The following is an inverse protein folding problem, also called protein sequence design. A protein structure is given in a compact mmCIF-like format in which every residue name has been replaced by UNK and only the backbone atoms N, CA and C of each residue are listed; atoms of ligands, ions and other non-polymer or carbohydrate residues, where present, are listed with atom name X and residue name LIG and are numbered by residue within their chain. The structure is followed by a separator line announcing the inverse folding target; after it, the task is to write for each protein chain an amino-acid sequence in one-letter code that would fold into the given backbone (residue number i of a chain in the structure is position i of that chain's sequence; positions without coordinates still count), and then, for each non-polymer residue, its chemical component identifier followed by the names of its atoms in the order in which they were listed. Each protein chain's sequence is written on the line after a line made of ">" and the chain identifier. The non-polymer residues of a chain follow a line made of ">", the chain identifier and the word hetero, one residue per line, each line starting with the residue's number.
data_IF_056360367950
#
_entry.id   IF_056360367950
#
_cell.length_a   1.000
_cell.length_b   1.000
_cell.length_c   1.000
_cell.angle_alpha   90.00
_cell.angle_beta   90.00
_cell.angle_gamma   90.00
#
_symmetry.space_group_name_H-M   'P 1'
#
loop_
_entity.id
_entity.type
_entity.pdbx_description
1 polymer ?
#
# COMPACT_ATOMS: atom_id res chain seq x y z
N UNK A 1 -15.02 34.60 32.18
CA UNK A 1 -14.98 33.14 31.27
C UNK A 1 -15.43 33.86 29.65
N UNK A 2 -14.86 34.13 28.67
CA UNK A 2 -15.21 34.14 27.88
C UNK A 2 -15.17 32.43 26.69
N UNK A 3 -15.88 32.40 26.22
CA UNK A 3 -15.72 30.89 25.49
C UNK A 3 -15.10 30.71 24.13
N UNK A 4 -14.56 29.66 23.92
CA UNK A 4 -14.32 28.97 22.60
C UNK A 4 -15.13 28.89 21.64
N UNK A 5 -16.36 29.66 21.71
CA UNK A 5 -17.35 29.83 20.37
C UNK A 5 -16.95 31.15 20.05
N UNK A 6 -16.19 32.13 20.76
CA UNK A 6 -15.76 33.47 20.38
C UNK A 6 -14.86 32.92 18.71
N UNK A 7 -14.18 31.39 19.06
CA UNK A 7 -13.21 31.30 17.62
C UNK A 7 -14.32 30.35 16.99
N UNK A 8 -15.60 30.57 16.90
CA UNK A 8 -16.45 29.90 15.68
C UNK A 8 -17.05 30.65 15.04
N UNK A 9 -16.85 32.23 15.30
CA UNK A 9 -18.03 33.09 14.91
C UNK A 9 -17.30 33.24 13.01
N UNK A 10 -18.70 33.63 12.20
CA UNK A 10 -18.32 33.87 10.92
C UNK A 10 -17.69 32.57 10.25
N UNK A 11 -17.93 31.61 10.32
CA UNK A 11 -17.46 30.17 9.59
C UNK A 11 -18.15 30.34 7.77
N UNK A 12 -17.37 30.13 6.99
CA UNK A 12 -18.04 30.63 5.70
C UNK A 12 -19.33 29.77 5.02
N UNK A 13 -19.98 30.40 4.71
CA UNK A 13 -21.40 30.34 4.63
C UNK A 13 -21.65 29.29 3.27
N UNK A 14 -20.99 28.43 3.10
CA UNK A 14 -21.10 27.58 1.77
C UNK A 14 -22.18 26.63 1.62
N UNK A 15 -23.50 27.63 1.36
CA UNK A 15 -24.79 26.56 0.88
C UNK A 15 -25.95 26.81 2.18
N UNK A 16 -27.41 26.67 1.53
CA UNK A 16 -28.52 27.22 1.87
C UNK A 16 -29.14 26.66 3.31
N UNK A 17 -28.39 26.21 4.37
CA UNK A 17 -28.40 24.96 5.18
C UNK A 17 -29.85 26.04 6.73
N UNK A 18 -30.22 27.19 6.43
CA UNK A 18 -30.77 28.27 6.67
C UNK A 18 -32.31 27.46 7.32
N UNK A 19 -32.75 26.41 7.07
CA UNK A 19 -33.91 25.83 7.51
C UNK A 19 -33.64 24.44 7.25
N UNK A 20 -33.96 23.59 8.53
CA UNK A 20 -34.24 22.33 8.87
C UNK A 20 -35.52 21.30 8.16
N UNK A 21 -35.32 21.44 6.82
CA UNK A 21 -36.04 20.63 6.44
C UNK A 21 -35.84 18.95 6.40
N UNK A 22 -36.83 18.00 6.87
CA UNK A 22 -36.44 16.40 6.73
C UNK A 22 -36.80 15.98 5.44
N UNK A 23 -35.75 15.61 4.75
CA UNK A 23 -35.96 15.07 3.61
C UNK A 23 -37.21 13.99 3.56
N UNK A 24 -38.04 14.45 2.63
CA UNK A 24 -39.42 13.23 2.35
C UNK A 24 -38.91 12.09 2.18
N UNK A 25 -37.89 11.50 1.82
CA UNK A 25 -37.11 10.46 1.55
C UNK A 25 -36.83 9.10 2.64
N UNK A 26 -37.78 8.86 3.01
CA UNK A 26 -37.00 7.68 4.29
C UNK A 26 -36.09 6.74 3.70
N UNK A 27 -35.75 6.75 2.79
CA UNK A 27 -34.81 5.61 1.76
C UNK A 27 -33.82 6.52 0.82
N UNK A 28 -32.42 7.11 1.52
CA UNK A 28 -31.43 7.45 1.10
C UNK A 28 -31.40 8.20 -0.27
N UNK A 29 -30.12 8.09 -0.37
CA UNK A 29 -30.47 8.97 -2.34
C UNK A 29 -30.73 7.93 -3.43
N UNK A 30 -31.36 8.66 -4.42
CA UNK A 30 -32.21 7.95 -5.12
C UNK A 30 -30.84 7.06 -5.94
N UNK A 31 -31.39 6.11 -6.53
CA UNK A 31 -30.53 5.14 -7.46
C UNK A 31 -30.55 6.03 -8.77
N UNK A 32 -29.56 6.62 -10.01
CA UNK A 32 -29.24 7.26 -11.39
C UNK A 32 -29.47 5.87 -12.35
N UNK A 33 -30.24 6.41 -12.83
CA UNK A 33 -30.16 5.33 -13.88
C UNK A 33 -30.14 6.01 -15.16
N UNK A 34 -29.04 5.14 -16.54
CA UNK A 34 -28.76 6.06 -17.71
C UNK A 34 -29.90 5.75 -18.67
N UNK A 35 -30.43 6.69 -19.33
CA UNK A 35 -31.12 6.31 -20.31
C UNK A 35 -31.09 6.75 -21.75
N UNK A 36 -29.07 7.20 -21.68
CA UNK A 36 -28.46 7.48 -22.88
C UNK A 36 -26.90 7.09 -22.90
N UNK A 37 -26.63 7.14 -23.64
CA UNK A 37 -25.13 6.67 -23.66
C UNK A 37 -24.09 7.42 -22.75
N UNK A 38 -23.22 6.68 -21.84
CA UNK A 38 -22.73 7.52 -20.71
C UNK A 38 -21.25 6.64 -21.41
N UNK A 39 -20.94 6.64 -22.54
CA UNK A 39 -19.58 5.98 -23.07
C UNK A 39 -18.52 7.19 -23.17
N UNK A 40 -17.35 7.30 -22.36
CA UNK A 40 -16.41 8.04 -22.25
C UNK A 40 -16.19 8.74 -24.04
N UNK A 41 -15.61 9.59 -24.32
CA UNK A 41 -15.17 10.00 -26.10
C UNK A 41 -14.24 9.24 -26.44
N UNK A 42 -14.24 8.95 -27.10
CA UNK A 42 -13.56 7.78 -27.83
C UNK A 42 -12.17 8.69 -28.13
N UNK A 43 -12.05 9.52 -28.26
CA UNK A 43 -10.68 10.06 -28.21
C UNK A 43 -9.65 9.66 -26.93
N UNK A 44 -10.43 9.88 -25.62
CA UNK A 44 -9.86 9.56 -24.66
C UNK A 44 -9.82 8.78 -23.75
N UNK A 45 -8.55 7.67 -24.16
CA UNK A 45 -7.81 7.30 -23.83
C UNK A 45 -7.39 6.69 -22.49
N UNK A 46 -7.63 6.54 -21.53
CA UNK A 46 -6.71 6.76 -20.18
C UNK A 46 -5.82 5.10 -20.51
N UNK A 47 -4.30 5.56 -20.72
CA UNK A 47 -3.27 4.07 -20.87
C UNK A 47 -2.21 4.28 -19.60
N UNK A 48 -2.00 2.73 -18.83
CA UNK A 48 -0.92 2.98 -17.87
C UNK A 48 0.27 2.49 -18.20
N UNK A 49 1.67 3.08 -18.46
CA UNK A 49 2.91 3.27 -19.21
C UNK A 49 3.15 1.65 -17.84
N UNK A 50 3.07 0.56 -18.79
CA UNK A 50 3.70 -0.40 -18.15
C UNK A 50 5.33 -0.39 -17.98
N UNK A 51 5.91 0.18 -18.40
CA UNK A 51 7.32 0.64 -18.19
C UNK A 51 8.03 0.39 -16.47
N UNK A 52 8.46 -0.72 -15.89
CA UNK A 52 8.66 -0.48 -14.50
C UNK A 52 9.69 0.83 -13.65
N UNK A 53 8.84 1.40 -12.99
CA UNK A 53 9.52 2.67 -12.08
C UNK A 53 11.22 2.64 -12.43
N UNK A 54 11.37 1.97 -11.74
CA UNK A 54 13.24 1.61 -11.55
C UNK A 54 14.16 2.08 -13.19
N UNK A 55 13.26 1.42 -14.50
CA UNK A 55 13.72 1.14 -15.30
C UNK A 55 13.22 2.97 -16.07
N UNK A 56 12.28 3.09 -16.18
CA UNK A 56 11.64 4.42 -16.36
C UNK A 56 12.58 5.64 -16.01
N UNK A 57 13.02 5.41 -14.37
CA UNK A 57 13.72 6.34 -13.77
C UNK A 57 15.55 6.16 -14.00
N UNK A 58 15.86 4.88 -14.34
CA UNK A 58 17.57 5.25 -14.70
C UNK A 58 17.60 5.50 -16.57
N UNK A 59 16.73 5.60 -17.10
CA UNK A 59 16.20 5.68 -18.51
C UNK A 59 16.49 7.32 -18.61
N UNK A 60 15.51 7.63 -17.70
CA UNK A 60 15.75 9.24 -17.61
C UNK A 60 16.76 9.83 -17.07
N UNK A 61 17.25 9.37 -16.12
CA UNK A 61 18.43 9.72 -15.37
C UNK A 61 20.27 9.46 -16.40
N UNK A 62 19.86 8.20 -17.39
CA UNK A 62 20.91 8.31 -18.31
C UNK A 62 20.84 9.71 -19.59
N UNK A 63 19.53 9.69 -20.44
CA UNK A 63 19.67 10.90 -21.25
C UNK A 63 19.52 12.38 -20.59
N UNK A 64 19.21 12.58 -19.22
CA UNK A 64 19.69 13.69 -18.59
C UNK A 64 21.24 14.11 -18.82
N UNK A 65 21.87 12.35 -18.52
CA UNK A 65 23.45 12.95 -18.01
C UNK A 65 24.06 13.06 -19.69
N UNK A 66 23.26 12.57 -21.17
CA UNK A 66 23.96 12.74 -21.66
C UNK A 66 23.43 13.99 -22.61
N UNK A 67 22.08 14.47 -22.34
CA UNK A 67 21.77 15.92 -22.67
C UNK A 67 23.26 16.62 -22.13
N UNK A 68 23.62 16.86 -20.65
CA UNK A 68 24.12 17.23 -19.88
C UNK A 68 25.72 17.30 -20.62
N UNK A 69 25.48 16.54 -21.55
CA UNK A 69 27.51 15.65 -21.79
C UNK A 69 27.92 16.56 -23.22
N UNK A 70 27.49 17.39 -23.94
CA UNK A 70 27.79 18.53 -24.99
C UNK A 70 28.58 19.60 -24.57
N UNK A 71 28.61 20.26 -23.49
CA UNK A 71 29.32 21.26 -23.20
C UNK A 71 30.12 21.25 -22.19
N UNK A 72 31.01 20.18 -22.52
CA UNK A 72 32.47 20.34 -22.07
C UNK A 72 34.06 19.21 -22.81
N UNK A 73 34.11 19.88 -23.29
CA UNK A 73 35.51 18.98 -23.84
C UNK A 73 36.85 19.36 -23.43
N UNK A 74 37.52 19.30 -22.40
CA UNK A 74 38.72 19.37 -21.95
C UNK A 74 38.92 18.77 -20.68
N UNK A 75 40.10 17.79 -21.07
CA UNK A 75 41.02 17.16 -19.63
C UNK A 75 40.23 16.52 -18.44
N UNK A 76 41.33 15.19 -18.18
CA UNK A 76 40.80 14.44 -17.34
C UNK A 76 41.73 13.96 -15.88
N UNK A 77 41.55 12.35 -15.65
CA UNK A 77 41.64 12.18 -14.44
C UNK A 77 42.90 12.70 -13.15
N UNK A 78 41.98 12.50 -11.87
CA UNK A 78 42.83 12.48 -11.01
C UNK A 78 42.66 12.00 -9.59
N UNK A 79 43.30 11.07 -9.15
CA UNK A 79 42.81 10.20 -8.20
C UNK A 79 42.71 10.96 -6.37
N UNK A 80 42.91 10.01 -5.87
CA UNK A 80 42.85 10.45 -3.78
C UNK A 80 41.74 11.15 -3.53
N UNK A 81 40.71 10.05 -2.72
CA UNK A 81 39.98 10.83 -2.01
C UNK A 81 39.78 9.78 -0.77
N UNK A 82 40.71 10.36 0.23
CA UNK A 82 41.20 9.05 1.51
C UNK A 82 39.78 8.88 2.25
N UNK A 83 39.38 7.70 2.52
CA UNK A 83 38.40 7.28 3.29
C UNK A 83 38.40 5.64 3.83
N UNK A 84 38.97 6.07 5.18
CA UNK A 84 39.53 4.39 6.01
C UNK A 84 38.01 4.41 6.59
N UNK A 85 37.41 2.92 6.65
CA UNK A 85 38.13 2.14 6.82
C UNK A 85 37.64 0.35 6.21
N UNK A 86 37.87 -0.44 5.67
CA UNK A 86 37.40 -1.62 6.12
C UNK A 86 37.21 -2.41 6.97
N UNK A 87 36.22 -3.30 7.39
CA UNK A 87 36.02 -4.06 8.43
C UNK A 87 34.84 -5.42 8.27
N UNK A 88 35.13 -6.60 7.60
CA UNK A 88 34.38 -7.96 8.08
C UNK A 88 33.71 -8.05 9.38
N UNK A 89 32.84 -8.65 9.90
CA UNK A 89 32.33 -9.57 10.53
C UNK A 89 31.21 -9.53 10.77
N UNK A 90 30.51 -11.20 10.70
CA UNK A 90 29.64 -12.12 11.02
C UNK A 90 28.88 -12.09 12.04
N UNK A 91 27.98 -11.58 12.57
CA UNK A 91 26.97 -12.67 13.57
C UNK A 91 25.59 -12.29 13.17
N UNK A 92 24.73 -12.76 14.05
CA UNK A 92 23.49 -12.88 13.75
C UNK A 92 22.21 -12.72 14.92
N UNK A 93 20.77 -12.29 14.33
CA UNK A 93 20.33 -12.27 15.50
C UNK A 93 19.75 -11.09 16.60
N UNK A 94 18.60 -11.34 16.44
CA UNK A 94 17.88 -10.16 17.79
C UNK A 94 18.20 -8.80 18.05
N UNK A 95 16.30 -8.85 17.66
CA UNK A 95 15.48 -7.24 17.85
C UNK A 95 15.80 -6.59 18.92
N UNK A 96 15.90 -5.46 19.56
CA UNK A 96 14.64 -4.59 19.92
C UNK A 96 14.99 -2.94 20.10
N UNK A 97 13.47 -2.09 20.02
CA UNK A 97 13.39 -1.23 20.33
C UNK A 97 14.21 0.61 20.22
N UNK A 98 14.03 1.56 19.70
CA UNK A 98 13.34 2.71 20.17
C UNK A 98 12.82 3.40 18.45
N UNK A 99 11.39 3.83 18.62
CA UNK A 99 10.65 4.87 18.90
C UNK A 99 10.92 6.03 18.33
N UNK A 100 9.95 7.63 18.86
CA UNK A 100 8.45 7.49 18.41
C UNK A 100 8.25 8.57 17.42
N UNK A 101 7.17 8.98 17.39
CA UNK A 101 5.87 7.94 16.71
C UNK A 101 5.38 7.35 15.38
N UNK A 102 4.77 7.49 14.50
CA UNK A 102 2.70 8.45 14.62
C UNK A 102 2.44 7.77 13.79
N UNK A 103 1.37 7.20 13.24
CA UNK A 103 0.10 6.79 14.56
C UNK A 103 -1.22 5.58 13.68
N UNK A 104 -2.20 5.44 14.25
CA UNK A 104 -2.82 5.82 15.38
C UNK A 104 -3.95 5.98 14.54
N UNK A 105 -5.70 5.07 14.79
CA UNK A 105 -5.14 3.92 15.52
C UNK A 105 -6.17 2.95 15.30
N UNK A 106 -6.67 1.11 15.43
CA UNK A 106 -7.58 1.12 16.26
C UNK A 106 -7.08 -0.58 16.60
N UNK A 107 -7.05 -0.60 17.68
CA UNK A 107 -7.56 -2.41 17.80
C UNK A 107 -6.82 -3.88 17.48
N UNK A 108 -5.25 -3.41 17.85
CA UNK A 108 -4.45 -4.88 18.01
C UNK A 108 -5.30 -6.12 19.18
N UNK A 109 -5.47 -7.17 18.71
CA UNK A 109 -5.41 -8.30 19.54
C UNK A 109 -4.41 -9.42 19.01
N UNK A 110 -2.96 -9.63 19.95
CA UNK A 110 -2.23 -10.29 19.91
C UNK A 110 -3.18 -11.23 20.54
N UNK A 111 -3.29 -12.32 19.20
CA UNK A 111 -3.79 -13.89 19.55
C UNK A 111 -2.87 -15.20 19.11
N UNK A 112 -1.86 -15.18 20.15
CA UNK A 112 -1.38 -16.73 20.52
C UNK A 112 -2.22 -17.52 20.20
N UNK A 113 -0.93 -18.83 20.34
CA UNK A 113 -1.85 -20.59 21.06
C UNK A 113 -3.35 -20.41 20.92
N UNK A 114 -4.05 -20.37 20.14
CA UNK A 114 -4.81 -21.35 19.75
C UNK A 114 -5.15 -22.14 18.59
N UNK A 115 -5.91 -23.27 18.82
CA UNK A 115 -6.29 -24.40 17.47
C UNK A 115 -7.42 -23.45 17.07
N UNK A 116 -7.06 -22.33 16.10
CA UNK A 116 -8.05 -21.69 15.51
C UNK A 116 -8.52 -22.26 14.10
N UNK A 117 -9.57 -23.57 14.28
CA UNK A 117 -10.25 -23.73 12.86
C UNK A 117 -10.29 -23.12 12.06
N UNK A 118 -9.58 -22.76 10.75
CA UNK A 118 -10.31 -21.91 9.61
C UNK A 118 -11.42 -22.15 9.47
N UNK A 119 -12.16 -21.49 8.85
CA UNK A 119 -13.44 -22.01 8.53
C UNK A 119 -13.12 -22.12 6.48
N UNK A 120 -13.36 -23.47 6.43
CA UNK A 120 -13.50 -23.34 4.77
C UNK A 120 -13.21 -22.05 4.07
N UNK A 121 -13.80 -20.36 4.72
CA UNK A 121 -14.36 -19.64 3.90
C UNK A 121 -12.69 -18.48 4.19
N UNK A 122 -12.28 -18.96 5.54
CA UNK A 122 -11.17 -18.21 5.71
C UNK A 122 -9.95 -18.88 5.19
N UNK A 123 -9.99 -20.05 4.44
CA UNK A 123 -8.70 -20.84 4.16
C UNK A 123 -8.72 -20.59 2.38
N UNK A 124 -9.89 -20.13 2.08
CA UNK A 124 -9.82 -19.70 0.68
C UNK A 124 -9.54 -18.30 0.49
N UNK A 125 -9.68 -17.46 1.42
CA UNK A 125 -9.50 -16.23 1.72
C UNK A 125 -7.77 -15.74 1.81
N UNK A 126 -6.79 -17.14 2.57
CA UNK A 126 -5.42 -17.15 2.74
C UNK A 126 -4.90 -17.00 1.11
N UNK A 127 -3.61 -16.36 1.24
CA UNK A 127 -3.16 -15.71 -0.07
C UNK A 127 -1.70 -17.00 0.25
N UNK A 128 -1.56 -17.49 -1.14
CA UNK A 128 -0.33 -18.68 -1.44
C UNK A 128 0.80 -18.99 -0.52
N UNK A 129 1.65 -17.67 -0.06
CA UNK A 129 2.53 -17.48 0.56
C UNK A 129 1.90 -17.92 1.90
N UNK A 130 0.98 -17.61 2.72
CA UNK A 130 0.29 -17.38 4.05
C UNK A 130 0.21 -19.10 4.35
N UNK A 131 -0.46 -19.73 3.25
CA UNK A 131 -1.31 -20.99 3.17
C UNK A 131 0.39 -21.81 3.21
N UNK A 132 1.20 -21.59 2.46
CA UNK A 132 2.49 -22.47 2.13
C UNK A 132 3.38 -22.04 3.47
N UNK A 133 3.44 -21.27 4.43
CA UNK A 133 3.60 -20.89 5.80
C UNK A 133 2.98 -22.02 6.88
N UNK A 134 1.66 -21.95 6.53
CA UNK A 134 1.33 -23.12 7.81
C UNK A 134 1.31 -24.41 7.57
N UNK A 135 1.60 -24.58 5.82
CA UNK A 135 1.61 -26.09 5.86
C UNK A 135 3.07 -26.64 5.75
N UNK A 136 3.99 -25.29 5.93
CA UNK A 136 5.13 -25.72 6.25
C UNK A 136 5.63 -25.67 7.92
N UNK A 137 5.05 -24.71 8.74
CA UNK A 137 5.22 -25.17 10.10
C UNK A 137 4.45 -26.36 10.70
N UNK A 138 3.78 -26.90 9.56
CA UNK A 138 2.97 -28.63 10.09
C UNK A 138 3.98 -29.50 9.04
N UNK A 139 5.54 -29.37 8.66
CA UNK A 139 5.87 -30.58 8.06
C UNK A 139 5.63 -31.01 6.98
N UNK A 140 4.38 -30.23 6.70
CA UNK A 140 3.70 -30.50 5.18
C UNK A 140 4.23 -29.87 4.16
N UNK A 141 4.27 -30.71 2.75
CA UNK A 141 4.90 -30.65 1.26
C UNK A 141 4.20 -29.32 0.93
N UNK A 142 4.80 -28.49 0.29
CA UNK A 142 4.69 -26.82 -0.64
C UNK A 142 4.17 -27.06 -2.12
N UNK A 143 3.91 -27.89 -2.75
CA UNK A 143 3.81 -28.40 -3.92
C UNK A 143 2.50 -28.77 -4.18
N UNK A 144 1.89 -27.57 -5.06
CA UNK A 144 0.58 -27.65 -5.89
C UNK A 144 0.03 -26.85 -6.33
N UNK A 145 -1.12 -26.94 -6.99
CA UNK A 145 -2.02 -25.57 -6.55
C UNK A 145 -2.51 -25.20 -5.47
N UNK A 146 -2.96 -23.52 -5.91
CA UNK A 146 -4.00 -23.01 -4.64
C UNK A 146 -4.95 -24.18 -3.58
N UNK A 147 -5.33 -24.74 -4.73
CA UNK A 147 -6.91 -25.40 -3.94
C UNK A 147 -6.11 -26.85 -3.78
N UNK A 148 -5.39 -27.18 -4.09
CA UNK A 148 -4.90 -28.27 -3.76
C UNK A 148 -3.73 -28.08 -1.95
N UNK A 149 -3.49 -26.60 -1.97
CA UNK A 149 -2.56 -26.72 -1.09
C UNK A 149 -3.57 -26.10 0.37
N UNK A 150 -4.64 -25.69 0.12
CA UNK A 150 -5.99 -25.80 1.06
C UNK A 150 -6.56 -26.39 1.27
N UNK A 151 -6.96 -27.70 0.42
CA UNK A 151 -7.61 -29.16 0.69
C UNK A 151 -6.35 -30.17 1.74
N UNK A 152 -5.01 -29.86 1.42
CA UNK A 152 -4.05 -30.27 2.32
C UNK A 152 -4.39 -29.71 4.08
N UNK A 153 -3.87 -28.16 3.57
CA UNK A 153 -4.68 -27.60 4.92
C UNK A 153 -5.74 -28.12 5.66
N UNK A 154 -6.70 -28.38 5.02
CA UNK A 154 -8.03 -28.71 5.43
C UNK A 154 -8.22 -29.80 6.17
N UNK A 155 -7.11 -30.86 5.74
CA UNK A 155 -6.78 -32.10 6.40
C UNK A 155 -6.12 -32.09 7.61
N UNK A 156 -5.41 -31.12 7.42
CA UNK A 156 -4.85 -30.89 9.30
C UNK A 156 -5.31 -29.97 10.30
N UNK A 157 -5.96 -29.21 9.95
CA UNK A 157 -6.69 -28.48 10.89
C UNK A 157 -8.30 -29.13 11.50
#
# INVERSE_FOLDING_TARGET
>A
MEGASQYLQELPSRGFFSSSQQPASQGGLRVYICDHETAPPEEQLIKTDSTNILIRYLTLKKTKVEQSGKDNKRKSPSEDGKGKRHAERSCDEKIMIKRVNVSGGSGGSRREGGTSRYSDKELQNLTVPRIKALLKERGQPLRGNKEELIVRLKRIL
#
